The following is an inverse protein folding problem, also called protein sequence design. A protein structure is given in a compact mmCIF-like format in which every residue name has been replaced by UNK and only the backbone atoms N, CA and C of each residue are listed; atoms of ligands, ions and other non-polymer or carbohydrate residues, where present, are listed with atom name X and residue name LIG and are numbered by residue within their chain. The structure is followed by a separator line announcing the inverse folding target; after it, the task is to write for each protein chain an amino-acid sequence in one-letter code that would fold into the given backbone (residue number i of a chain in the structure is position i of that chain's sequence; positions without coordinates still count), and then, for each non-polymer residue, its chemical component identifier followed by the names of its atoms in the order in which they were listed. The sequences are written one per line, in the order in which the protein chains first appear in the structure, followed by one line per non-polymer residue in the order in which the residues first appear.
data_IF_877157506984
#
_entry.id   IF_877157506984
#
_cell.length_a   1.000
_cell.length_b   1.000
_cell.length_c   1.000
_cell.angle_alpha   90.00
_cell.angle_beta   90.00
_cell.angle_gamma   90.00
#
_symmetry.space_group_name_H-M   'P 1'
#
loop_
_entity.id
_entity.type
_entity.pdbx_description
1 polymer ?
#
# COMPACT_ATOMS: atom_id res chain seq x y z
N UNK A 1 4.58 14.34 19.78
CA UNK A 1 4.68 14.41 18.28
C UNK A 1 5.62 12.81 17.90
N UNK A 2 6.66 12.62 18.81
CA UNK A 2 7.20 11.12 18.72
C UNK A 2 6.29 10.46 18.70
N UNK A 3 5.58 9.95 19.28
CA UNK A 3 4.62 8.87 19.23
C UNK A 3 3.35 9.02 18.41
N UNK A 4 3.01 10.11 17.99
CA UNK A 4 1.96 9.97 16.88
C UNK A 4 2.86 9.34 15.25
N UNK A 5 4.14 10.36 15.13
CA UNK A 5 4.70 9.48 14.29
C UNK A 5 5.35 8.09 14.19
N UNK A 6 5.61 7.24 15.43
CA UNK A 6 5.89 5.87 15.40
C UNK A 6 4.45 5.47 15.02
N UNK A 7 3.54 5.89 15.91
CA UNK A 7 2.03 5.15 15.37
C UNK A 7 2.15 5.41 13.66
N UNK A 8 2.41 6.25 13.17
CA UNK A 8 2.48 6.24 11.70
C UNK A 8 3.25 5.34 10.88
N UNK A 9 4.21 5.47 11.22
CA UNK A 9 5.31 4.54 10.65
C UNK A 9 4.95 2.95 10.73
N UNK A 10 4.41 2.51 12.38
CA UNK A 10 3.65 1.60 12.30
C UNK A 10 2.46 0.99 11.50
N UNK A 11 1.66 1.68 11.60
CA UNK A 11 0.42 1.70 10.65
C UNK A 11 0.91 1.40 8.89
N UNK A 12 1.86 2.38 8.36
CA UNK A 12 2.15 2.03 7.09
C UNK A 12 2.93 0.61 7.06
N UNK A 13 4.01 0.60 8.04
CA UNK A 13 4.50 -0.93 7.93
C UNK A 13 3.75 -1.99 8.11
N UNK A 14 2.42 -2.07 8.64
CA UNK A 14 1.36 -2.73 8.87
C UNK A 14 1.35 -3.31 7.39
N UNK A 15 0.76 -1.74 6.82
CA UNK A 15 0.23 -1.98 5.43
C UNK A 15 0.79 -2.32 4.10
N UNK A 16 2.04 -1.83 4.65
CA UNK A 16 3.00 -2.50 3.75
C UNK A 16 2.80 -4.06 3.74
N UNK A 17 3.29 -4.50 4.94
CA UNK A 17 3.13 -6.22 4.69
C UNK A 17 1.81 -6.36 4.46
N UNK A 18 1.07 -6.19 4.14
CA UNK A 18 0.13 -6.43 3.98
C UNK A 18 -0.20 -6.32 2.11
N UNK A 19 -0.24 -5.08 1.69
CA UNK A 19 0.03 -5.11 0.00
C UNK A 19 0.82 -5.25 -0.44
N UNK A 20 2.01 -5.23 -0.34
CA UNK A 20 3.24 -5.72 -0.94
C UNK A 20 3.14 -7.24 -1.84
N UNK A 21 3.08 -8.13 -0.88
CA UNK A 21 2.91 -9.76 -1.14
C UNK A 21 1.22 -9.46 -1.82
N UNK A 22 0.33 -9.31 -2.00
CA UNK A 22 -1.11 -9.11 -2.40
C UNK A 22 -0.92 -8.13 -3.93
N UNK A 23 -0.40 -6.90 -3.94
CA UNK A 23 -0.35 -6.01 -4.95
C UNK A 23 0.95 -6.49 -5.86
N UNK A 24 2.15 -7.41 -5.81
CA UNK A 24 2.69 -7.76 -6.12
C UNK A 24 2.86 -8.91 -6.79
N UNK A 25 2.02 -9.83 -6.67
CA UNK A 25 1.02 -11.11 -7.11
C UNK A 25 0.53 -11.09 -7.95
N UNK A 26 -0.57 -9.71 -7.67
CA UNK A 26 -1.69 -9.16 -8.73
C UNK A 26 -0.46 -8.85 -9.66
N UNK A 27 -0.11 -7.71 -9.49
CA UNK A 27 1.44 -6.97 -10.71
C UNK A 27 2.34 -7.93 -11.75
N UNK A 28 2.22 -9.40 -10.46
CA UNK A 28 2.86 -10.61 -11.20
C UNK A 28 2.29 -11.04 -12.71
N UNK A 29 0.60 -11.17 -11.50
CA UNK A 29 -0.51 -12.00 -12.54
C UNK A 29 -0.71 -11.37 -13.74
N UNK A 30 -0.88 -9.66 -13.98
CA UNK A 30 -1.47 -8.76 -14.56
C UNK A 30 -0.53 -8.38 -15.76
N UNK A 31 0.49 -9.08 -15.78
CA UNK A 31 1.93 -8.92 -16.37
C UNK A 31 1.77 -10.24 -17.21
N UNK A 32 0.98 -10.81 -17.39
CA UNK A 32 1.23 -11.97 -18.35
C UNK A 32 -0.48 -12.44 -18.43
N UNK A 33 -1.18 -11.66 -17.76
CA UNK A 33 -2.56 -11.61 -18.41
C UNK A 33 -3.14 -11.06 -19.81
N UNK A 34 -3.78 -11.96 -20.54
CA UNK A 34 -4.52 -11.37 -22.01
C UNK A 34 -5.74 -11.42 -22.22
N UNK A 35 -6.08 -10.62 -22.80
CA UNK A 35 -7.74 -10.90 -23.32
C UNK A 35 -8.92 -10.42 -22.10
N UNK A 36 -10.53 -10.23 -22.81
CA UNK A 36 -11.32 -9.51 -21.51
C UNK A 36 -10.83 -9.51 -20.09
N UNK A 37 -10.50 -10.50 -19.88
CA UNK A 37 -10.34 -10.91 -18.16
C UNK A 37 -9.57 -10.10 -17.78
N UNK A 38 -8.48 -9.73 -18.21
CA UNK A 38 -7.49 -8.49 -17.59
C UNK A 38 -7.81 -7.29 -17.86
N UNK A 39 -8.60 -6.76 -18.40
CA UNK A 39 -9.40 -5.18 -18.48
C UNK A 39 -10.32 -5.24 -17.49
N UNK A 40 -10.91 -6.83 -17.03
CA UNK A 40 -11.52 -6.70 -16.35
C UNK A 40 -10.83 -6.33 -14.93
N UNK A 41 -10.12 -7.21 -14.18
CA UNK A 41 -9.40 -7.43 -13.19
C UNK A 41 -8.72 -6.17 -13.04
N UNK A 42 -8.06 -5.24 -14.29
CA UNK A 42 -7.30 -4.38 -14.33
C UNK A 42 -7.95 -2.93 -13.92
N UNK A 43 -9.34 -3.26 -14.07
CA UNK A 43 -10.67 -2.11 -13.98
C UNK A 43 -10.66 -2.36 -12.28
N UNK A 44 -10.70 -3.48 -11.57
CA UNK A 44 -11.28 -3.85 -10.63
C UNK A 44 -9.89 -3.07 -9.70
N UNK A 45 -8.80 -3.27 -10.13
CA UNK A 45 -7.94 -3.04 -9.31
C UNK A 45 -7.30 -1.37 -9.30
N UNK A 46 -8.39 -0.53 -10.05
CA UNK A 46 -8.25 0.67 -10.28
C UNK A 46 -9.28 1.58 -9.09
N UNK A 47 -10.42 0.19 -9.30
CA UNK A 47 -11.12 0.96 -8.52
C UNK A 47 -11.24 1.80 -7.20
N UNK A 48 -10.17 1.40 -6.08
CA UNK A 48 -9.85 2.14 -5.21
C UNK A 48 -9.08 3.03 -5.53
N UNK A 49 -8.55 3.65 -6.71
CA UNK A 49 -7.47 4.89 -6.78
C UNK A 49 -8.39 6.18 -7.25
N UNK A 50 -9.74 5.34 -8.05
CA UNK A 50 -11.00 6.31 -8.80
C UNK A 50 -12.13 6.57 -7.72
N UNK A 51 -12.24 5.67 -6.86
CA UNK A 51 -13.11 6.16 -5.50
C UNK A 51 -12.32 7.14 -4.76
N UNK A 52 -13.24 8.08 -4.47
CA UNK A 52 -12.92 9.05 -3.03
C UNK A 52 -12.14 8.00 -1.76
N UNK A 53 -11.29 8.39 -1.16
CA UNK A 53 -10.56 7.82 -0.23
C UNK A 53 -11.90 7.25 1.10
N UNK A 54 -13.06 8.46 1.05
CA UNK A 54 -13.72 8.00 2.22
C UNK A 54 -14.60 6.92 1.91
N UNK A 55 -15.32 7.01 0.83
CA UNK A 55 -16.22 6.36 -0.09
C UNK A 55 -15.54 4.74 -0.04
N UNK A 56 -13.86 4.78 0.07
CA UNK A 56 -13.44 3.41 0.31
C UNK A 56 -13.31 2.90 1.65
N UNK A 57 -13.14 4.20 2.16
CA UNK A 57 -13.46 3.38 4.07
C UNK A 57 -14.77 3.32 4.95
N UNK A 58 -15.91 3.78 3.70
CA UNK A 58 -17.34 3.02 3.45
C UNK A 58 -17.51 2.19 3.76
N UNK A 59 -16.84 1.66 2.46
CA UNK A 59 -17.43 -0.11 1.78
C UNK A 59 -16.47 -0.98 3.00
N UNK A 60 -15.54 -0.83 3.22
CA UNK A 60 -14.55 -1.24 4.69
C UNK A 60 -14.89 -1.38 6.01
N UNK A 61 -16.26 -0.14 6.34
CA UNK A 61 -16.60 -0.28 7.32
C UNK A 61 -18.16 -1.17 7.04
N UNK A 62 -18.89 -1.25 6.08
CA UNK A 62 -19.79 -1.91 5.51
C UNK A 62 -19.50 -3.35 5.37
N UNK A 63 -18.23 -4.21 5.15
CA UNK A 63 -17.67 -5.52 5.19
C UNK A 63 -17.06 -5.81 5.97
N UNK A 64 -16.08 -5.00 6.86
CA UNK A 64 -15.41 -5.10 8.43
C UNK A 64 -16.15 -4.90 9.49
N UNK A 65 -17.24 -3.78 9.58
CA UNK A 65 -17.95 -3.48 10.53
C UNK A 65 -18.31 -4.52 11.63
N UNK A 66 -19.26 -4.24 12.84
CA UNK A 66 -19.26 -5.23 13.84
C UNK A 66 -20.58 -5.92 13.25
N UNK A 67 -21.39 -5.76 12.32
CA UNK A 67 -22.40 -6.75 12.09
C UNK A 67 -22.17 -6.82 10.26
N UNK A 68 -21.11 -6.27 9.62
CA UNK A 68 -20.72 -6.55 8.35
C UNK A 68 -20.37 -8.06 8.30
N UNK A 69 -20.49 -8.19 6.63
CA UNK A 69 -20.19 -9.71 5.79
C UNK A 69 -19.47 -10.19 6.70
N UNK A 70 -18.02 -9.53 6.59
CA UNK A 70 -16.73 -9.96 6.79
C UNK A 70 -16.19 -9.96 8.72
N UNK A 71 -17.07 -8.25 8.86
CA UNK A 71 -16.83 -8.17 10.28
C UNK A 71 -17.50 -9.09 11.31
N UNK A 72 -18.60 -9.48 11.08
CA UNK A 72 -19.07 -10.25 11.86
C UNK A 72 -18.99 -11.73 12.41
N UNK A 73 -18.45 -12.41 11.48
CA UNK A 73 -17.44 -13.81 11.53
C UNK A 73 -16.59 -13.47 12.03
N UNK A 74 -15.58 -12.50 12.07
CA UNK A 74 -14.43 -12.25 12.25
C UNK A 74 -14.65 -11.86 13.98
N UNK A 75 -15.08 -11.01 14.53
CA UNK A 75 -15.91 -11.11 15.75
C UNK A 75 -16.54 -12.53 16.34
N UNK A 76 -16.93 -12.90 15.50
CA UNK A 76 -17.93 -13.96 16.91
C UNK A 76 -16.81 -15.48 16.56
N UNK A 77 -16.08 -15.85 15.35
CA UNK A 77 -15.19 -16.71 15.50
C UNK A 77 -13.63 -16.60 16.25
N UNK A 78 -13.39 -15.19 16.23
CA UNK A 78 -12.05 -14.73 17.13
C UNK A 78 -11.83 -13.58 17.62
N UNK A 79 -12.79 -13.34 17.84
CA UNK A 79 -13.31 -12.04 19.00
C UNK A 79 -12.29 -10.89 18.01
N UNK A 80 -12.09 -10.74 16.71
CA UNK A 80 -11.57 -9.50 16.83
C UNK A 80 -12.34 -8.65 16.01
N UNK A 81 -11.90 -7.47 16.22
CA UNK A 81 -12.75 -5.95 15.46
C UNK A 81 -11.63 -5.16 14.72
N UNK A 82 -12.23 -4.78 13.88
CA UNK A 82 -10.86 -3.93 12.64
C UNK A 82 -11.08 -2.13 13.26
N UNK A 83 -12.80 -1.99 13.72
CA UNK A 83 -12.42 -0.56 13.69
C UNK A 83 -12.12 -0.62 14.28
N UNK A 84 -11.94 0.87 14.88
CA UNK A 84 -11.30 1.47 15.56
C UNK A 84 -10.14 1.22 15.92
N UNK A 85 -9.40 0.53 15.14
CA UNK A 85 -7.99 0.10 15.47
C UNK A 85 -7.01 0.51 14.64
N UNK A 86 -5.33 0.21 15.27
CA UNK A 86 -3.99 0.39 14.54
C UNK A 86 -3.87 -0.89 13.20
N UNK A 87 -4.91 -1.96 13.15
CA UNK A 87 -4.98 -2.89 12.04
C UNK A 87 -6.09 -2.29 11.48
N UNK A 88 -6.78 -1.77 11.88
CA UNK A 88 -7.91 -1.21 10.84
C UNK A 88 -7.41 0.32 9.53
N UNK A 89 -6.58 0.85 10.44
CA UNK A 89 -6.38 1.91 10.08
C UNK A 89 -5.13 1.65 8.81
N UNK A 90 -4.20 0.28 8.93
CA UNK A 90 -3.32 -0.32 7.79
C UNK A 90 -3.94 -1.03 7.15
N UNK A 91 -5.15 -1.56 7.01
CA UNK A 91 -6.10 -1.94 6.27
C UNK A 91 -7.05 -1.35 4.97
N UNK A 92 -7.12 0.15 5.86
CA UNK A 92 -7.78 1.42 4.62
C UNK A 92 -6.61 1.41 4.19
N UNK A 93 -5.32 2.11 4.92
CA UNK A 93 -4.38 2.53 3.91
C UNK A 93 -3.69 1.73 2.67
N UNK A 94 -3.98 0.13 2.68
CA UNK A 94 -3.35 -1.05 2.39
C UNK A 94 -4.63 -1.06 0.89
N UNK A 95 -5.80 -1.13 0.98
CA UNK A 95 -6.72 -0.50 -0.05
C UNK A 95 -6.80 0.05 -0.92
N UNK A 96 -6.52 1.36 -0.28
CA UNK A 96 -6.18 2.67 -0.75
C UNK A 96 -4.89 2.59 -2.11
N UNK A 97 -3.31 1.98 -1.78
CA UNK A 97 -2.45 1.81 -1.98
C UNK A 97 -2.40 0.85 -2.90
N UNK A 98 -3.32 -0.17 -2.53
CA UNK A 98 -3.39 -1.72 -3.29
C UNK A 98 -3.21 -1.06 -4.84
N UNK A 99 -3.48 -0.15 -5.97
CA UNK A 99 -3.60 -0.11 -7.39
C UNK A 99 -1.84 0.52 -7.67
N UNK A 100 -1.29 1.37 -6.32
CA UNK A 100 -0.16 1.48 -7.03
C UNK A 100 0.83 0.38 -6.98
N UNK A 101 0.76 -0.11 -5.83
CA UNK A 101 1.61 -1.62 -6.05
C UNK A 101 1.42 -2.12 -6.96
N UNK A 102 0.09 -2.90 -7.40
CA UNK A 102 -0.31 -3.42 -8.03
C UNK A 102 0.26 -3.01 -9.85
N UNK A 103 0.04 -2.11 -9.67
CA UNK A 103 0.45 -1.10 -11.44
C UNK A 103 2.36 -1.26 -11.31
N UNK A 104 2.80 -0.67 -10.17
CA UNK A 104 4.09 -0.35 -9.93
C UNK A 104 4.59 -2.37 -10.51
N UNK A 105 3.92 -3.23 -9.57
CA UNK A 105 4.63 -4.94 -9.97
C UNK A 105 4.48 -5.12 -11.48
N UNK A 106 3.42 -4.92 -11.80
CA UNK A 106 3.21 -5.04 -12.94
C UNK A 106 3.97 -4.77 -14.11
N UNK A 107 4.27 -3.02 -13.74
CA UNK A 107 5.29 -2.33 -14.96
C UNK A 107 6.96 -3.00 -14.45
N UNK A 108 7.32 -3.44 -13.10
CA UNK A 108 8.48 -3.95 -12.96
C UNK A 108 8.65 -5.68 -13.42
N UNK A 109 7.65 -6.23 -13.64
CA UNK A 109 7.66 -7.77 -13.93
C UNK A 109 7.76 -7.54 -15.91
N UNK A 110 6.93 -6.72 -16.25
CA UNK A 110 7.05 -6.39 -17.99
C UNK A 110 8.44 -5.95 -18.58
N UNK A 111 9.53 -5.40 -17.69
CA UNK A 111 10.83 -4.99 -17.70
C UNK A 111 11.39 -5.86 -17.98
N UNK A 112 10.91 -7.44 -17.39
CA UNK A 112 12.28 -8.21 -17.41
C UNK A 112 12.15 -8.65 -18.43
N UNK A 113 13.27 -9.14 -19.11
CA UNK A 113 13.71 -9.54 -20.56
C UNK A 113 13.18 -11.00 -20.80
N UNK A 114 12.26 -11.52 -21.48
CA UNK A 114 11.52 -12.93 -21.89
C UNK A 114 12.61 -13.35 -22.49
N UNK A 115 13.51 -12.81 -23.51
CA UNK A 115 14.67 -14.19 -23.46
C UNK A 115 15.47 -14.71 -22.38
N UNK A 116 15.90 -14.15 -21.07
CA UNK A 116 16.50 -14.40 -20.27
C UNK A 116 15.57 -15.89 -19.50
N UNK A 117 13.92 -15.09 -19.42
CA UNK A 117 13.44 -16.38 -19.02
C UNK A 117 12.97 -17.58 -20.31
N UNK A 118 12.93 -17.54 -21.07
CA UNK A 118 12.82 -18.19 -22.23
C UNK A 118 14.72 -19.64 -22.10
N UNK A 119 15.73 -18.96 -21.73
CA UNK A 119 17.40 -19.45 -21.73
C UNK A 119 16.91 -20.02 -20.57
N UNK A 120 16.03 -19.30 -19.65
CA UNK A 120 16.84 -20.34 -18.07
C UNK A 120 15.51 -21.66 -18.37
N UNK A 121 14.44 -21.92 -18.96
CA UNK A 121 13.87 -23.08 -19.08
C UNK A 121 14.14 -23.43 -20.21
N UNK A 122 14.70 -23.13 -21.48
CA UNK A 122 15.53 -24.09 -22.34
C UNK A 122 16.75 -24.78 -21.54
N UNK A 123 17.63 -24.24 -20.17
CA UNK A 123 18.04 -24.88 -19.57
C UNK A 123 17.75 -26.06 -18.39
N UNK A 124 16.50 -26.32 -18.40
CA UNK A 124 15.42 -26.86 -17.42
C UNK A 124 15.31 -26.98 -15.82
N UNK A 125 15.10 -25.08 -16.25
CA UNK A 125 14.53 -24.67 -14.89
C UNK A 125 12.84 -24.83 -14.77
N UNK A 126 12.43 -25.27 -13.73
CA UNK A 126 10.82 -25.38 -13.81
C UNK A 126 10.30 -23.70 -13.49
N UNK A 127 9.18 -23.80 -13.83
CA UNK A 127 8.19 -22.60 -13.78
C UNK A 127 8.38 -22.10 -12.48
N UNK A 128 8.50 -22.35 -11.20
CA UNK A 128 8.53 -21.53 -10.04
C UNK A 128 10.52 -21.46 -9.32
N UNK A 129 11.39 -22.14 -10.25
CA UNK A 129 12.37 -21.83 -9.62
C UNK A 129 13.23 -21.09 -10.73
N UNK A 130 12.26 -20.70 -12.21
CA UNK A 130 12.89 -19.66 -13.32
C UNK A 130 12.49 -18.36 -12.48
N UNK A 131 10.88 -18.26 -11.86
CA UNK A 131 10.36 -16.95 -10.89
C UNK A 131 11.67 -16.47 -10.20
N UNK A 132 11.77 -17.39 -9.17
CA UNK A 132 12.83 -17.02 -7.97
C UNK A 132 13.96 -16.85 -8.48
N UNK A 133 14.32 -17.44 -9.29
CA UNK A 133 16.40 -17.08 -9.76
C UNK A 133 16.74 -16.34 -10.93
N UNK A 134 15.71 -16.38 -11.67
CA UNK A 134 15.79 -15.29 -12.79
C UNK A 134 14.60 -14.12 -12.70
N UNK A 135 13.36 -14.36 -12.89
CA UNK A 135 12.38 -13.16 -12.88
C UNK A 135 11.93 -12.14 -11.44
N UNK A 136 12.25 -12.91 -10.38
CA UNK A 136 12.00 -11.73 -9.25
C UNK A 136 13.18 -11.14 -8.78
N UNK A 137 14.57 -11.54 -9.20
CA UNK A 137 15.63 -10.88 -8.85
C UNK A 137 15.72 -9.49 -10.01
N UNK A 138 15.80 -9.97 -11.56
CA UNK A 138 15.44 -8.96 -12.17
C UNK A 138 14.51 -7.82 -11.70
N UNK A 139 13.29 -8.18 -11.04
CA UNK A 139 12.20 -7.56 -11.04
C UNK A 139 12.68 -6.28 -10.24
N UNK A 140 13.24 -6.72 -8.69
CA UNK A 140 13.88 -6.22 -7.52
C UNK A 140 13.63 -5.11 -7.45
N UNK A 141 14.65 -4.02 -8.65
CA UNK A 141 14.87 -2.58 -8.64
C UNK A 141 13.49 -2.04 -8.71
N UNK A 142 12.44 -2.74 -9.80
CA UNK A 142 11.03 -2.04 -10.09
C UNK A 142 10.28 -2.36 -8.76
N UNK A 143 10.12 -3.48 -8.30
CA UNK A 143 9.43 -3.34 -6.91
C UNK A 143 9.94 -2.76 -5.89
N UNK A 144 10.90 -2.37 -5.85
CA UNK A 144 11.69 -1.29 -4.88
C UNK A 144 11.12 0.00 -4.58
N UNK A 145 10.66 0.63 -6.15
CA UNK A 145 10.31 1.32 -6.26
C UNK A 145 8.80 1.83 -6.09
N UNK A 146 8.23 1.17 -6.68
CA UNK A 146 6.56 0.55 -6.39
C UNK A 146 6.34 0.27 -4.57
N UNK A 147 7.10 -0.47 -4.12
CA UNK A 147 7.46 -0.43 -2.64
C UNK A 147 7.02 0.52 -2.44
N UNK A 148 8.16 1.69 -2.11
CA UNK A 148 8.70 2.71 -1.66
C UNK A 148 7.21 4.11 -2.17
N UNK A 149 6.92 3.94 -3.56
CA UNK A 149 5.71 5.19 -3.77
C UNK A 149 4.55 4.25 -2.86
N UNK A 150 4.27 2.88 -2.70
CA UNK A 150 2.72 2.98 -1.90
C UNK A 150 3.19 3.00 -0.32
N UNK A 151 4.57 3.10 0.26
CA UNK A 151 4.82 3.56 1.00
C UNK A 151 4.44 4.76 1.56
N UNK A 152 5.03 5.78 0.79
CA UNK A 152 4.09 7.29 0.61
C UNK A 152 2.92 7.33 0.98
N UNK A 153 2.04 6.95 -0.03
CA UNK A 153 0.79 6.71 -0.41
C UNK A 153 -0.07 6.82 1.11
N UNK A 154 0.82 5.16 1.62
CA UNK A 154 -0.30 4.83 2.88
C UNK A 154 0.38 5.42 3.79
N UNK A 155 1.70 6.41 4.04
CA UNK A 155 1.87 7.30 5.41
C UNK A 155 0.95 7.95 5.09
N UNK A 156 0.54 8.67 4.18
CA UNK A 156 -0.45 9.98 3.46
C UNK A 156 -1.93 9.50 3.44
N UNK A 157 -2.28 8.55 4.00
CA UNK A 157 -3.58 8.45 3.89
C UNK A 157 -4.39 8.72 4.92
N UNK A 158 -5.44 9.37 4.59
CA UNK A 158 -6.13 10.15 5.64
C UNK A 158 -7.60 9.93 5.40
N UNK A 159 -8.14 9.96 4.49
CA UNK A 159 -9.51 9.98 4.14
C UNK A 159 -10.48 8.34 4.73
N UNK A 160 -9.87 7.15 4.07
CA UNK A 160 -10.39 5.68 4.32
C UNK A 160 -9.95 5.37 6.00
N UNK A 161 -9.04 5.92 6.38
CA UNK A 161 -8.28 5.78 8.10
C UNK A 161 -9.00 6.76 8.54
N UNK A 162 -9.57 7.64 8.14
CA UNK A 162 -10.96 8.70 8.82
C UNK A 162 -12.17 7.90 9.08
N UNK A 163 -12.60 7.23 7.92
CA UNK A 163 -14.10 6.85 7.78
C UNK A 163 -14.08 5.11 8.72
N UNK A 164 -13.20 4.87 8.43
CA UNK A 164 -12.76 2.98 8.67
C UNK A 164 -12.26 2.79 10.23
N UNK A 165 -11.53 3.77 10.85
CA UNK A 165 -10.44 3.51 11.68
C UNK A 165 -10.94 4.18 12.79
N UNK A 166 -11.28 5.55 12.23
CA UNK A 166 -11.56 6.75 13.15
C UNK A 166 -10.88 7.13 13.82
N UNK A 167 -10.70 8.09 14.64
CA UNK A 167 -10.05 9.21 15.34
C UNK A 167 -10.00 8.82 16.73
N UNK A 168 -8.96 8.17 17.78
CA UNK A 168 -8.66 7.62 18.71
C UNK A 168 -7.54 8.03 18.91
N UNK A 169 -7.38 8.73 20.29
CA UNK A 169 -5.77 9.32 20.36
C UNK A 169 -4.77 7.71 21.18
N UNK A 170 -3.99 8.54 20.30
CA UNK A 170 -2.56 7.07 20.93
C UNK A 170 -3.33 5.78 20.43
N UNK A 171 -3.93 5.52 19.96
CA UNK A 171 -4.45 4.24 19.03
C UNK A 171 -4.37 4.25 17.49
N UNK A 172 -5.05 4.94 16.78
CA UNK A 172 -5.35 5.22 15.44
C UNK A 172 -5.17 6.74 15.05
N UNK A 173 -4.65 7.44 15.78
CA UNK A 173 -4.55 8.80 15.31
C UNK A 173 -2.58 9.14 14.89
N UNK A 174 -2.95 8.76 13.71
CA UNK A 174 -1.80 8.89 12.69
C UNK A 174 -1.76 10.69 12.22
N UNK A 175 -0.46 10.84 11.79
CA UNK A 175 -0.19 11.86 11.42
C UNK A 175 -1.07 12.68 10.53
N UNK A 176 -1.83 12.38 9.43
CA UNK A 176 -3.10 12.91 8.60
C UNK A 176 -3.98 13.64 9.43
N UNK A 177 -4.28 12.02 10.64
CA UNK A 177 -5.53 12.44 11.39
C UNK A 177 -5.26 13.67 12.08
N UNK A 178 -4.04 13.78 12.72
CA UNK A 178 -3.19 14.57 14.08
C UNK A 178 -3.75 15.60 13.93
N UNK A 179 -3.06 15.88 12.09
CA UNK A 179 -2.64 17.18 11.47
C UNK A 179 -4.38 17.90 11.56
N UNK A 180 -5.19 16.85 11.04
CA UNK A 180 -6.61 17.23 10.48
C UNK A 180 -7.68 17.76 11.95
N UNK A 181 -7.40 17.04 13.05
CA UNK A 181 -7.76 17.35 14.47
C UNK A 181 -6.81 18.51 15.20
N UNK A 182 -5.78 19.09 14.89
CA UNK A 182 -5.20 20.23 15.10
C UNK A 182 -5.76 21.39 14.29
N UNK A 183 -5.66 21.30 13.01
CA UNK A 183 -6.84 22.37 12.18
C UNK A 183 -8.15 22.60 12.62
N UNK A 184 -9.10 21.72 12.70
CA UNK A 184 -10.34 21.93 13.63
C UNK A 184 -10.52 22.49 14.94
N UNK A 185 -9.09 22.17 15.98
CA UNK A 185 -9.60 22.77 16.99
C UNK A 185 -8.47 24.12 17.31
N UNK A 186 -8.26 24.92 15.39
CA UNK A 186 -6.86 26.15 15.52
C UNK A 186 -6.28 26.41 16.37
N UNK A 187 -5.13 25.18 16.26
CA UNK A 187 -3.85 24.62 17.09
C UNK A 187 -3.26 24.85 15.47
N UNK A 188 -2.82 25.77 15.00
CA UNK A 188 -2.14 26.21 13.76
C UNK A 188 -0.78 26.10 14.08
N UNK A 189 -0.22 25.94 15.36
CA UNK A 189 1.20 25.51 15.46
C UNK A 189 1.26 23.81 15.51
N UNK A 190 0.70 23.75 16.00
CA UNK A 190 0.59 21.87 15.90
C UNK A 190 0.66 21.59 14.55
N UNK A 191 -0.57 21.92 14.03
CA UNK A 191 -0.56 21.64 12.75
C UNK A 191 0.58 22.09 11.33
N UNK A 192 0.90 22.88 11.50
CA UNK A 192 2.25 23.27 10.92
C UNK A 192 3.43 22.49 10.87
N UNK A 193 4.04 22.32 12.31
CA UNK A 193 4.68 21.55 12.77
C UNK A 193 4.43 19.81 12.32
N UNK A 194 3.18 19.38 11.88
CA UNK A 194 2.70 17.91 11.58
C UNK A 194 2.90 18.03 10.01
N UNK A 195 2.71 19.09 9.01
CA UNK A 195 3.01 19.50 8.03
C UNK A 195 4.08 19.16 7.56
N UNK A 196 5.00 20.39 7.82
CA UNK A 196 6.20 20.01 8.10
C UNK A 196 7.18 18.84 8.04
N UNK A 197 7.06 18.26 9.25
CA UNK A 197 7.40 16.22 9.35
C UNK A 197 6.88 16.22 8.25
N UNK A 198 5.60 15.51 8.22
CA UNK A 198 5.25 15.03 6.95
C UNK A 198 5.94 14.84 5.27
N UNK A 199 6.07 16.49 5.20
CA UNK A 199 6.67 16.80 4.23
C UNK A 199 8.08 16.65 4.05
N UNK A 200 8.84 16.88 5.28
CA UNK A 200 9.88 16.22 5.42
C UNK A 200 10.45 14.70 5.22
N UNK A 201 9.64 14.19 6.00
CA UNK A 201 9.59 12.06 5.88
C UNK A 201 9.55 11.68 4.34
N UNK A 202 8.37 12.51 3.87
CA UNK A 202 7.67 12.37 2.21
C UNK A 202 9.30 12.55 1.32
N UNK A 203 9.65 13.73 1.20
CA UNK A 203 10.67 14.91 0.64
C UNK A 203 12.13 13.73 0.97
N UNK A 204 12.42 12.83 2.04
CA UNK A 204 13.73 12.74 2.04
C UNK A 204 13.40 11.27 1.15
N UNK A 205 12.18 9.99 1.71
CA UNK A 205 12.05 9.05 0.85
C UNK A 205 11.76 9.63 -0.89
N UNK A 206 11.60 10.17 -0.81
CA UNK A 206 11.42 10.52 -2.83
C UNK A 206 12.92 10.84 -3.14
N UNK A 207 13.58 11.49 -2.45
CA UNK A 207 15.31 11.72 -2.95
C UNK A 207 15.71 10.66 -2.77
N UNK A 208 15.27 9.97 -1.14
CA UNK A 208 16.09 8.42 -1.79
C UNK A 208 15.94 7.25 -2.86
N UNK A 209 14.92 7.94 -2.85
CA UNK A 209 14.20 6.84 -4.45
C UNK A 209 15.02 7.77 -5.59
N UNK A 210 15.01 8.40 -5.92
CA UNK A 210 15.80 9.29 -7.33
C UNK A 210 17.37 9.06 -7.40
N UNK A 211 17.92 8.80 -5.96
CA UNK A 211 18.99 9.09 -5.88
C UNK A 211 19.69 7.22 -6.29
N UNK A 212 18.97 5.92 -5.48
CA UNK A 212 18.52 4.97 -6.16
C UNK A 212 18.51 4.24 -7.57
N UNK A 213 17.58 4.93 -7.95
CA UNK A 213 17.27 4.71 -9.48
C UNK A 213 18.06 5.54 -10.54
N UNK A 214 19.01 6.25 -10.01
CA UNK A 214 20.05 7.00 -11.01
C UNK A 214 21.17 5.70 -10.90
N UNK A 215 21.21 5.48 -10.10
CA UNK A 215 22.48 4.14 -9.72
C UNK A 215 22.46 2.97 -10.19
N UNK A 216 21.15 2.31 -10.36
CA UNK A 216 20.62 1.03 -10.96
C UNK A 216 20.27 1.30 -12.23
N UNK A 217 20.81 2.11 -13.42
CA UNK A 217 20.60 2.51 -14.34
C UNK A 217 22.05 2.95 -14.88
N UNK A 218 22.93 2.78 -14.36
CA UNK A 218 24.50 3.32 -14.61
C UNK A 218 25.06 1.74 -14.12
N UNK A 219 24.91 0.87 -13.77
CA UNK A 219 24.93 -0.60 -14.16
C UNK A 219 24.27 -1.43 -14.84
#
# INVERSE_FOLDING_TARGET
MSDVLWLSLGVTALALALVVPVGGAMGWWLSRARGPLRAVLDACVLVPLVLPPSVTGYYLLVLFGAEGVLGAPLKSALGVRLVFTPVGAALAASVVSLPLMAKGAEAAFLRVDRALVEVARANGLRAFATFRLVTLPLAIPGLAVATTLTAIRAFGEFGATWTFAGYAEGRTSTAPLELYVALQSGDDARAGRLALVMTAVSATVAIALGIWGRRTRSS
#
